data_IF_690654561312
#
_entry.id   IF_690654561312
#
_cell.length_a   1.000
_cell.length_b   1.000
_cell.length_c   1.000
_cell.angle_alpha   90.00
_cell.angle_beta   90.00
_cell.angle_gamma   90.00
#
_symmetry.space_group_name_H-M   'P 1'
#
loop_
_entity.id
_entity.type
_entity.pdbx_description
1 polymer ?
#
# COMPACT_ATOMS: atom_id res chain seq x y z
N UNK A 1 -8.11 -24.47 -12.62
CA UNK A 1 -7.89 -23.57 -11.57
C UNK A 1 -7.54 -22.28 -12.58
N UNK A 2 -7.87 -21.51 -12.11
CA UNK A 2 -7.87 -20.53 -13.07
C UNK A 2 -6.86 -19.38 -11.91
N UNK A 3 -5.76 -19.25 -12.76
CA UNK A 3 -4.59 -18.39 -12.34
C UNK A 3 -5.42 -16.80 -11.59
N UNK A 4 -4.89 -16.46 -10.20
CA UNK A 4 -5.60 -15.26 -10.07
C UNK A 4 -5.07 -13.82 -10.56
N UNK A 5 -6.04 -13.05 -10.62
CA UNK A 5 -5.44 -11.81 -11.56
C UNK A 5 -5.23 -10.57 -10.78
N UNK A 6 -3.73 -10.72 -11.28
CA UNK A 6 -2.91 -9.23 -10.42
C UNK A 6 -3.55 -7.64 -11.30
N UNK A 7 -3.15 -7.00 -9.77
CA UNK A 7 -3.55 -5.60 -10.50
C UNK A 7 -2.52 -4.96 -9.77
N UNK A 8 -2.07 -4.10 -10.00
CA UNK A 8 -1.17 -2.72 -9.89
C UNK A 8 -1.99 -1.32 -9.37
N UNK A 9 -2.07 -0.83 -8.35
CA UNK A 9 -2.76 0.26 -7.93
C UNK A 9 -1.58 1.35 -7.46
N UNK A 10 -1.81 2.88 -7.74
CA UNK A 10 -1.08 3.82 -7.32
C UNK A 10 -2.16 4.25 -6.20
N UNK A 11 -1.33 4.42 -4.70
CA UNK A 11 -2.42 5.21 -4.01
C UNK A 11 -1.88 6.29 -3.38
N UNK A 12 -2.53 7.39 -2.77
CA UNK A 12 -2.40 8.76 -1.71
C UNK A 12 -2.55 8.71 -0.50
N UNK A 13 -2.52 8.93 0.11
CA UNK A 13 -3.08 8.87 2.05
C UNK A 13 -2.55 10.20 2.34
N UNK A 14 -4.14 10.71 2.86
CA UNK A 14 -3.54 11.96 3.36
C UNK A 14 -4.00 11.68 5.36
N UNK A 15 -3.94 11.94 6.02
CA UNK A 15 -4.07 12.41 7.47
C UNK A 15 -3.14 12.17 8.13
N UNK A 16 -3.39 11.45 9.12
CA UNK A 16 -1.76 11.14 10.40
C UNK A 16 -1.57 9.89 9.55
N UNK A 17 -0.18 10.16 8.75
CA UNK A 17 0.25 8.93 7.83
C UNK A 17 1.45 9.44 8.14
N UNK A 18 2.19 10.15 8.06
CA UNK A 18 3.55 10.65 8.46
C UNK A 18 4.26 10.29 9.96
N UNK A 19 5.49 9.75 10.14
CA UNK A 19 5.41 9.93 11.80
C UNK A 19 4.77 8.85 12.89
N UNK A 20 4.13 7.73 12.28
CA UNK A 20 3.08 7.55 13.10
C UNK A 20 3.36 5.76 12.62
N UNK A 21 4.42 5.60 11.72
CA UNK A 21 4.46 4.50 11.24
C UNK A 21 4.51 3.57 10.30
N UNK A 22 3.58 4.42 9.31
CA UNK A 22 2.53 4.00 8.03
C UNK A 22 3.65 3.10 7.11
N UNK A 23 5.06 3.51 6.59
CA UNK A 23 5.22 3.06 6.14
C UNK A 23 6.35 1.72 6.20
N UNK A 24 6.39 0.96 7.68
CA UNK A 24 6.95 0.24 7.50
C UNK A 24 5.63 -1.24 7.99
N UNK A 25 4.30 -0.60 8.72
CA UNK A 25 3.27 -1.37 8.47
C UNK A 25 3.09 -1.32 7.14
N UNK A 26 2.94 -0.79 6.54
CA UNK A 26 2.96 -0.96 4.61
C UNK A 26 3.61 -2.58 4.59
N UNK A 27 5.13 -2.30 4.54
CA UNK A 27 6.20 -3.08 4.15
C UNK A 27 6.06 -4.77 4.76
N UNK A 28 5.83 -4.52 6.62
CA UNK A 28 4.96 -5.87 6.68
C UNK A 28 4.31 -6.38 6.03
N UNK A 29 3.10 -5.93 6.19
CA UNK A 29 1.91 -6.61 5.69
C UNK A 29 1.64 -7.17 4.10
N UNK A 30 2.69 -6.02 3.36
CA UNK A 30 2.90 -6.55 2.34
C UNK A 30 3.42 -7.55 1.77
N UNK A 31 4.48 -8.04 2.64
CA UNK A 31 5.34 -8.75 2.35
C UNK A 31 4.78 -10.17 3.05
N UNK A 32 3.60 -9.85 4.23
CA UNK A 32 3.07 -11.05 4.57
C UNK A 32 2.11 -11.68 3.53
N UNK A 33 1.32 -10.24 2.28
CA UNK A 33 0.45 -10.34 1.89
C UNK A 33 0.52 -11.02 0.17
N UNK A 34 2.52 -11.27 -0.23
CA UNK A 34 2.85 -11.50 -1.16
C UNK A 34 2.65 -10.28 -2.05
N UNK A 35 2.81 -8.73 -1.61
CA UNK A 35 2.40 -7.75 -2.63
C UNK A 35 4.03 -7.03 -3.03
N UNK A 36 4.21 -6.84 -3.79
CA UNK A 36 5.16 -6.25 -4.43
C UNK A 36 5.10 -4.21 -4.87
N UNK A 37 6.08 -3.39 -4.61
CA UNK A 37 5.79 -2.45 -4.91
C UNK A 37 6.83 -1.07 -4.13
N UNK A 38 6.10 -0.22 -3.43
CA UNK A 38 7.13 0.41 -2.64
C UNK A 38 6.13 1.57 -1.95
N UNK A 39 6.82 2.44 -1.18
CA UNK A 39 5.63 3.32 -0.20
C UNK A 39 7.21 4.74 0.44
N UNK A 40 6.59 5.77 0.28
CA UNK A 40 6.98 6.78 0.26
C UNK A 40 6.59 8.19 1.21
N UNK A 41 7.15 8.66 1.84
CA UNK A 41 6.47 9.96 2.44
C UNK A 41 6.60 10.92 1.11
N UNK A 42 5.52 11.90 1.63
CA UNK A 42 5.38 13.17 0.54
C UNK A 42 5.68 14.33 1.76
N UNK A 43 6.54 15.15 0.55
CA UNK A 43 6.84 16.33 1.14
C UNK A 43 5.50 17.23 1.52
N UNK A 44 4.48 16.76 0.96
CA UNK A 44 2.89 17.87 1.63
C UNK A 44 2.41 17.43 2.97
N UNK A 45 3.23 16.13 3.50
CA UNK A 45 2.98 14.71 4.13
C UNK A 45 1.76 14.20 3.65
N UNK A 46 1.43 13.69 2.92
CA UNK A 46 0.52 12.39 2.64
C UNK A 46 2.19 11.30 2.26
N UNK A 47 1.80 10.30 2.12
CA UNK A 47 1.87 9.05 1.66
C UNK A 47 1.26 8.24 0.56
N UNK A 48 2.88 7.95 -0.22
CA UNK A 48 2.24 7.53 -1.72
C UNK A 48 2.81 5.91 -1.70
N UNK A 49 1.70 5.29 -1.86
CA UNK A 49 2.36 4.04 -2.60
C UNK A 49 1.43 3.32 -4.08
N UNK A 50 2.47 2.60 -4.68
CA UNK A 50 1.99 1.51 -5.32
C UNK A 50 2.07 -0.31 -4.97
N UNK A 51 0.90 -0.44 -5.08
CA UNK A 51 1.06 -1.92 -4.56
C UNK A 51 0.86 -3.11 -5.69
N UNK A 52 1.07 -4.32 -5.78
CA UNK A 52 0.67 -5.13 -6.66
C UNK A 52 0.83 -6.29 -5.90
N UNK A 53 -0.38 -6.99 -6.19
CA UNK A 53 -1.03 -8.31 -5.87
C UNK A 53 -2.30 -8.24 -6.54
N UNK A 54 -3.16 -10.13 -5.68
CA UNK A 54 -4.42 -9.41 -5.86
C UNK A 54 -5.01 -8.72 -5.56
N UNK A 55 -6.37 -9.05 -6.01
CA UNK A 55 -7.43 -7.83 -5.02
C UNK A 55 -7.67 -8.23 -3.92
N UNK A 56 -7.49 -9.36 -3.40
CA UNK A 56 -7.90 -10.21 -2.45
C UNK A 56 -6.86 -8.93 -1.09
N UNK A 57 -5.47 -9.19 -1.58
CA UNK A 57 -4.43 -9.11 -1.09
C UNK A 57 -4.21 -7.19 -1.06
N UNK A 58 -4.82 -7.19 -2.00
CA UNK A 58 -4.69 -5.32 -1.73
C UNK A 58 -5.77 -4.57 -0.59
N UNK A 59 -7.00 -5.88 -0.76
CA UNK A 59 -7.76 -4.71 0.42
C UNK A 59 -7.09 -5.15 1.62
N UNK A 60 -7.10 -6.46 1.96
CA UNK A 60 -6.01 -6.68 3.29
C UNK A 60 -5.09 -5.50 3.56
N UNK A 61 -4.22 -5.14 2.49
CA UNK A 61 -3.12 -4.22 2.96
C UNK A 61 -3.84 -2.89 2.86
N UNK A 62 -5.07 -2.67 2.45
CA UNK A 62 -5.52 -1.42 2.84
C UNK A 62 -6.16 -1.56 4.35
N UNK A 63 -7.00 -2.10 4.61
CA UNK A 63 -7.46 -2.93 6.09
C UNK A 63 -6.34 -2.97 7.50
N UNK A 64 -4.94 -3.53 7.14
CA UNK A 64 -4.19 -3.15 7.65
C UNK A 64 -3.77 -1.92 8.12
N UNK A 65 -3.89 -1.18 6.85
CA UNK A 65 -3.33 0.55 7.32
C UNK A 65 -4.47 0.86 8.09
N UNK A 66 -5.52 0.90 7.76
CA UNK A 66 -5.99 1.74 8.58
C UNK A 66 -6.65 1.12 9.81
N UNK A 67 -6.12 -0.08 10.24
CA UNK A 67 -6.21 -0.19 11.33
C UNK A 67 -4.63 0.11 12.74
N UNK A 68 -3.98 0.55 11.86
CA UNK A 68 -2.86 1.00 12.73
C UNK A 68 -2.70 1.81 13.75
N UNK A 69 -2.46 1.72 14.65
CA UNK A 69 -2.82 2.30 15.91
C UNK A 69 -2.89 3.99 16.11
N UNK A 70 -1.68 4.61 15.66
CA UNK A 70 -2.00 6.00 15.50
C UNK A 70 -1.95 6.66 13.95
N UNK A 71 -2.08 5.47 13.17
CA UNK A 71 -2.66 6.01 11.96
C UNK A 71 -3.87 6.33 11.53
N UNK A 72 -4.15 7.32 11.07
CA UNK A 72 -5.61 7.95 10.44
C UNK A 72 -5.52 8.26 9.20
N UNK A 73 -6.10 7.91 8.57
CA UNK A 73 -6.54 8.34 7.04
C UNK A 73 -7.94 8.85 6.76
N UNK A 74 -7.43 10.24 6.58
CA UNK A 74 -8.64 11.37 6.07
C UNK A 74 -9.01 10.98 4.89
N UNK A 75 -7.90 10.49 3.97
CA UNK A 75 -8.29 10.62 2.53
C UNK A 75 -7.45 9.70 1.92
N UNK A 76 -7.77 8.99 0.89
CA UNK A 76 -7.12 7.64 -0.07
C UNK A 76 -7.91 7.87 -1.08
N UNK A 77 -7.27 8.14 -1.97
CA UNK A 77 -7.43 8.09 -3.58
C UNK A 77 -6.32 6.97 -4.22
N UNK A 78 -6.94 6.31 -5.64
CA UNK A 78 -6.21 4.93 -5.85
C UNK A 78 -6.93 5.36 -7.39
N UNK A 79 -5.54 5.05 -7.92
CA UNK A 79 -5.94 4.82 -9.34
C UNK A 79 -4.88 3.59 -10.11
N UNK A 80 -5.87 2.90 -10.80
CA UNK A 80 -5.12 1.83 -11.86
C UNK A 80 -4.38 1.86 -12.27
N UNK A 81 -3.09 0.89 -12.55
CA UNK A 81 -1.92 0.86 -13.28
C UNK A 81 -1.84 -0.54 -13.74
N UNK A 82 -0.80 -0.37 -14.65
CA UNK A 82 -0.28 -2.07 -15.67
C UNK A 82 0.01 -2.64 -14.63
N UNK A 83 0.08 -4.18 -14.50
CA UNK A 83 1.06 -4.53 -13.43
C UNK A 83 2.74 -4.59 -14.32
N UNK A 84 3.50 -4.81 -12.90
CA UNK A 84 4.72 -4.55 -13.85
C UNK A 84 5.67 -6.38 -13.28
N UNK A 85 4.94 -6.93 -12.63
CA UNK A 85 5.37 -8.20 -12.24
C UNK A 85 6.52 -8.21 -10.65
N UNK A 86 6.32 -6.87 -10.44
CA UNK A 86 7.59 -6.94 -9.39
C UNK A 86 6.71 -7.89 -8.05
N UNK A 87 7.93 -8.15 -7.55
CA UNK A 87 7.47 -9.15 -6.12
C UNK A 87 8.10 -8.52 -4.69
N UNK A 88 8.82 -7.20 -4.76
CA UNK A 88 9.69 -6.80 -3.86
C UNK A 88 8.85 -5.99 -3.11
N UNK A 89 9.06 -5.46 -1.79
CA UNK A 89 8.01 -3.97 -1.41
C UNK A 89 9.11 -3.53 -0.94
N UNK A 90 9.04 -2.42 -1.51
CA UNK A 90 10.48 -1.41 -0.87
C UNK A 90 10.02 0.24 0.08
N UNK A 91 10.36 0.32 1.12
CA UNK A 91 10.38 1.57 1.77
C UNK A 91 11.52 2.80 1.10
N UNK A 92 10.94 3.98 0.51
CA UNK A 92 11.63 4.90 -0.35
C UNK A 92 11.77 5.87 0.90
#
# INVERSE_FOLDING_TARGET
>A
MSIPKIYRKHYRFSGQVQGVGFRYRAYYNAQRLGIGGWVRNCADGSVEMEAEGTAEALCDLLDALENGHFIQIDRCTAQDMAPTGEHQFRIQ
#
